data_IF_010243876794
#
_entry.id   IF_010243876794
#
_cell.length_a   1.000
_cell.length_b   1.000
_cell.length_c   1.000
_cell.angle_alpha   90.00
_cell.angle_beta   90.00
_cell.angle_gamma   90.00
#
_symmetry.space_group_name_H-M   'P 1'
#
loop_
_entity.id
_entity.type
_entity.pdbx_description
1 polymer ?
#
# COMPACT_ATOMS: atom_id res chain seq x y z
N UNK A 1 18.42 -29.69 2.77
CA UNK A 1 19.99 -29.23 2.36
C UNK A 1 19.47 -27.33 1.54
N UNK A 2 18.06 -27.29 1.36
CA UNK A 2 17.50 -26.11 1.05
C UNK A 2 16.71 -25.47 1.97
N UNK A 3 16.95 -25.90 3.25
CA UNK A 3 15.96 -25.27 4.51
C UNK A 3 16.92 -24.27 5.13
N UNK A 4 18.12 -24.68 5.22
CA UNK A 4 19.38 -23.25 5.66
C UNK A 4 19.46 -22.54 4.76
N UNK A 5 19.18 -22.63 3.53
CA UNK A 5 19.30 -21.48 2.81
C UNK A 5 18.26 -20.28 3.07
N UNK A 6 16.76 -20.51 3.21
CA UNK A 6 16.06 -19.94 3.32
C UNK A 6 15.64 -19.27 4.33
N UNK A 7 16.29 -19.90 5.61
CA UNK A 7 16.51 -19.51 7.04
C UNK A 7 17.65 -18.39 7.04
N UNK A 8 18.86 -18.76 6.48
CA UNK A 8 19.96 -17.81 6.07
C UNK A 8 19.69 -16.95 5.68
N UNK A 9 18.89 -16.51 4.36
CA UNK A 9 18.46 -15.10 3.99
C UNK A 9 17.58 -14.53 4.91
N UNK A 10 16.53 -15.24 5.21
CA UNK A 10 15.51 -14.43 6.25
C UNK A 10 16.75 -13.50 7.56
N UNK A 11 17.13 -14.49 8.23
CA UNK A 11 18.54 -14.05 8.81
C UNK A 11 18.92 -12.59 8.31
N UNK A 12 19.70 -12.52 7.59
CA UNK A 12 19.89 -10.72 6.45
C UNK A 12 18.88 -10.18 6.42
N UNK A 13 17.61 -10.16 6.38
CA UNK A 13 16.38 -9.75 5.93
C UNK A 13 16.49 -8.97 6.94
N UNK A 14 16.12 -9.80 7.99
CA UNK A 14 15.56 -9.06 9.08
C UNK A 14 16.18 -7.67 9.60
N UNK A 15 17.25 -7.55 9.98
CA UNK A 15 17.81 -6.26 10.08
C UNK A 15 16.84 -5.04 9.39
N UNK A 16 17.29 -5.18 7.61
CA UNK A 16 16.90 -4.59 6.69
C UNK A 16 15.62 -4.08 7.17
N UNK A 17 14.26 -5.09 7.22
CA UNK A 17 13.21 -4.84 7.41
C UNK A 17 12.66 -4.20 8.44
N UNK A 18 13.81 -4.49 9.91
CA UNK A 18 13.42 -3.48 11.31
C UNK A 18 13.83 -2.36 10.98
N UNK A 19 14.67 -1.82 9.95
CA UNK A 19 15.43 0.00 9.54
C UNK A 19 14.43 0.31 8.81
N UNK A 20 13.53 -0.57 7.73
CA UNK A 20 12.73 -0.06 6.96
C UNK A 20 11.09 0.52 8.01
N UNK A 21 10.82 -0.16 8.40
CA UNK A 21 9.82 -0.07 9.50
C UNK A 21 9.99 0.95 10.26
N UNK A 22 11.26 1.08 11.34
CA UNK A 22 11.67 2.04 11.57
C UNK A 22 11.60 3.60 11.14
N UNK A 23 12.03 3.61 9.63
CA UNK A 23 11.66 4.84 8.84
C UNK A 23 10.52 5.06 8.28
N UNK A 24 9.72 3.66 8.42
CA UNK A 24 8.25 4.27 7.73
C UNK A 24 7.33 5.00 9.12
N UNK A 25 7.84 4.42 10.33
CA UNK A 25 7.20 4.99 11.35
C UNK A 25 7.61 6.43 11.31
N UNK A 26 8.48 6.75 11.25
CA UNK A 26 9.02 8.64 11.38
C UNK A 26 8.50 8.55 10.02
N UNK A 27 8.03 8.47 9.20
CA UNK A 27 7.68 9.19 7.69
C UNK A 27 5.94 9.26 7.65
N UNK A 28 5.30 8.24 9.30
CA UNK A 28 3.95 8.02 9.00
C UNK A 28 3.34 9.08 9.07
N UNK A 29 3.38 10.31 9.70
CA UNK A 29 2.69 11.76 10.33
C UNK A 29 2.08 12.35 8.27
N UNK A 30 3.52 12.09 7.19
CA UNK A 30 3.30 12.32 5.76
C UNK A 30 1.98 11.82 5.36
N UNK A 31 1.90 10.67 5.70
CA UNK A 31 0.72 9.65 4.91
C UNK A 31 -0.98 9.48 5.16
N UNK A 32 -0.67 9.96 6.85
CA UNK A 32 -2.42 9.31 7.64
C UNK A 32 -2.54 11.15 8.87
N UNK A 33 -3.20 11.38 8.23
CA UNK A 33 -3.92 12.63 9.12
C UNK A 33 -4.51 11.69 10.68
N UNK A 34 -3.65 12.75 11.40
CA UNK A 34 -4.10 11.87 13.00
C UNK A 34 -4.87 12.31 13.89
N UNK A 35 -6.02 13.00 13.07
CA UNK A 35 -7.50 13.30 13.12
C UNK A 35 -8.42 11.85 13.11
N UNK A 36 -8.04 10.94 11.89
CA UNK A 36 -8.43 9.99 11.90
C UNK A 36 -8.15 8.72 12.41
N UNK A 37 -6.90 8.78 13.50
CA UNK A 37 -6.68 7.61 13.89
C UNK A 37 -7.57 6.50 14.84
N UNK A 38 -8.58 7.69 15.27
CA UNK A 38 -9.57 6.83 15.82
C UNK A 38 -11.01 6.58 15.60
N UNK A 39 -10.78 6.88 13.64
CA UNK A 39 -11.59 6.73 12.54
C UNK A 39 -12.01 7.31 11.88
N UNK A 40 -12.90 7.57 10.72
CA UNK A 40 -13.88 6.30 10.73
C UNK A 40 -12.86 5.05 10.37
N UNK A 41 -13.53 3.74 10.65
CA UNK A 41 -13.09 2.34 10.08
C UNK A 41 -13.96 1.78 9.44
N UNK A 42 -13.35 0.87 8.38
CA UNK A 42 -14.34 0.53 7.37
C UNK A 42 -13.99 -0.82 7.13
N UNK A 43 -15.28 -1.66 6.88
CA UNK A 43 -14.60 -3.07 6.82
C UNK A 43 -14.12 -3.49 5.16
N UNK A 44 -12.85 -4.15 5.31
CA UNK A 44 -11.59 -4.29 4.18
C UNK A 44 -11.75 -5.65 4.00
N UNK A 45 -12.06 -6.25 2.69
CA UNK A 45 -11.50 -7.52 2.33
C UNK A 45 -9.96 -8.00 1.61
N UNK A 46 -9.19 -8.17 3.06
CA UNK A 46 -7.38 -7.99 2.45
C UNK A 46 -7.13 -8.63 1.60
N UNK A 47 -7.67 -10.21 1.54
CA UNK A 47 -7.27 -10.79 0.17
C UNK A 47 -8.62 -10.95 -0.94
N UNK A 48 -8.74 -10.38 -1.27
CA UNK A 48 -9.38 -9.90 -2.36
C UNK A 48 -8.91 -10.08 -3.81
N UNK A 49 -9.43 -11.29 -4.71
CA UNK A 49 -8.52 -11.26 -6.08
C UNK A 49 -9.69 -12.06 -6.61
N UNK A 50 -8.96 -12.07 -7.62
CA UNK A 50 -10.18 -12.48 -9.03
C UNK A 50 -10.74 -13.93 -8.79
N UNK A 51 -10.35 -15.23 -8.19
CA UNK A 51 -10.83 -16.26 -8.26
C UNK A 51 -11.11 -16.28 -6.57
N UNK A 52 -11.97 -14.89 -6.31
CA UNK A 52 -12.98 -14.88 -4.89
C UNK A 52 -13.95 -14.82 -5.54
N UNK A 53 -14.36 -14.15 -6.68
CA UNK A 53 -15.54 -13.54 -7.03
C UNK A 53 -16.27 -14.92 -7.99
N UNK A 54 -17.50 -14.73 -7.82
CA UNK A 54 -18.27 -15.62 -9.10
C UNK A 54 -18.92 -14.75 -10.06
N UNK A 55 -19.19 -15.00 -10.99
CA UNK A 55 -19.50 -14.20 -12.01
C UNK A 55 -20.92 -14.67 -13.23
N UNK A 56 -22.02 -14.02 -13.62
CA UNK A 56 -23.27 -14.36 -14.69
C UNK A 56 -22.54 -14.15 -15.78
N UNK A 57 -23.10 -14.78 -16.82
CA UNK A 57 -22.76 -14.62 -18.43
C UNK A 57 -22.84 -13.24 -18.86
N UNK A 58 -23.54 -12.02 -18.16
CA UNK A 58 -22.96 -10.74 -18.24
C UNK A 58 -21.64 -10.41 -17.43
N UNK A 59 -21.20 -10.77 -16.86
CA UNK A 59 -20.04 -10.15 -16.02
C UNK A 59 -20.25 -9.66 -14.62
N UNK A 60 -21.66 -9.82 -14.09
CA UNK A 60 -21.92 -9.24 -12.87
C UNK A 60 -21.44 -10.33 -11.73
N UNK A 61 -20.99 -9.27 -10.54
CA UNK A 61 -20.73 -10.39 -9.85
C UNK A 61 -21.83 -10.85 -9.33
N UNK A 62 -21.67 -12.09 -8.51
CA UNK A 62 -23.20 -12.81 -8.60
C UNK A 62 -22.58 -13.15 -6.94
N UNK A 63 -21.76 -13.80 -6.47
CA UNK A 63 -20.94 -14.06 -4.69
C UNK A 63 -19.38 -13.59 -4.68
N UNK A 64 -19.30 -13.73 -3.96
CA UNK A 64 -17.72 -12.92 -2.99
C UNK A 64 -17.19 -14.42 -1.88
N UNK A 65 -17.13 -15.05 -2.40
CA UNK A 65 -16.20 -16.26 -1.56
C UNK A 65 -15.38 -16.08 -0.59
N UNK A 66 -14.55 -16.94 0.07
CA UNK A 66 -12.70 -16.99 0.97
C UNK A 66 -12.83 -15.36 2.02
N UNK A 67 -13.64 -15.31 2.75
CA UNK A 67 -13.77 -13.91 3.53
C UNK A 67 -12.88 -13.93 4.87
N UNK A 68 -12.09 -15.23 4.91
CA UNK A 68 -11.25 -15.27 6.03
C UNK A 68 -10.33 -14.25 6.57
N UNK A 69 -9.90 -13.25 5.72
CA UNK A 69 -9.11 -12.41 5.85
C UNK A 69 -9.88 -10.78 5.94
N UNK A 70 -11.10 -10.48 6.13
CA UNK A 70 -11.58 -9.60 6.52
C UNK A 70 -11.07 -8.67 7.63
N UNK A 71 -11.31 -7.24 7.67
CA UNK A 71 -10.95 -6.90 9.05
C UNK A 71 -11.26 -4.97 9.05
N UNK A 72 -11.48 -5.10 10.18
CA UNK A 72 -11.41 -3.37 9.82
C UNK A 72 -11.09 -2.37 9.95
N UNK A 73 -10.61 -1.41 9.45
CA UNK A 73 -9.02 -0.87 8.66
C UNK A 73 -10.04 0.47 8.84
N UNK A 74 -8.39 1.53 9.07
CA UNK A 74 -9.10 2.75 8.59
C UNK A 74 -9.33 3.55 7.88
N UNK A 75 -9.76 4.84 7.73
CA UNK A 75 -10.52 5.19 6.30
C UNK A 75 -9.45 5.62 5.24
N UNK A 76 -7.88 6.13 5.58
CA UNK A 76 -7.29 6.24 5.20
C UNK A 76 -5.98 5.47 4.35
N UNK A 77 -6.72 4.08 4.86
CA UNK A 77 -5.83 2.79 5.02
C UNK A 77 -6.54 1.85 3.70
N UNK A 78 -7.68 2.45 2.85
CA UNK A 78 -8.11 2.13 1.90
C UNK A 78 -7.46 2.16 0.50
N UNK A 79 -7.77 1.36 -0.43
CA UNK A 79 -6.81 1.05 -1.73
C UNK A 79 -7.20 1.08 -2.87
N UNK A 80 -7.55 1.01 -3.81
CA UNK A 80 -7.75 0.14 -5.38
C UNK A 80 -6.69 -0.82 -5.46
N UNK A 81 -7.52 -2.38 -5.98
CA UNK A 81 -7.08 -3.81 -5.67
C UNK A 81 -5.47 -3.63 -6.64
N UNK A 82 -4.23 -3.98 -5.66
CA UNK A 82 -3.21 -3.93 -5.91
C UNK A 82 -2.49 -4.88 -7.44
N UNK A 83 -3.61 -5.93 -7.48
CA UNK A 83 -3.43 -6.88 -8.46
C UNK A 83 -4.15 -6.84 -9.37
N UNK A 84 -4.09 -5.06 -9.90
CA UNK A 84 -5.47 -5.23 -11.41
C UNK A 84 -4.24 -5.44 -12.35
N UNK A 85 -2.97 -5.36 -11.92
CA UNK A 85 -1.96 -5.50 -13.48
C UNK A 85 -1.66 -7.37 -13.36
N UNK A 86 -1.79 -7.87 -12.49
CA UNK A 86 -1.67 -8.98 -11.88
C UNK A 86 0.25 -9.31 -11.81
N UNK A 87 0.55 -8.37 -11.37
CA UNK A 87 2.21 -8.43 -11.00
C UNK A 87 2.27 -8.31 -9.46
N UNK A 88 3.29 -8.89 -9.13
CA UNK A 88 4.29 -8.78 -7.45
C UNK A 88 4.08 -7.55 -7.32
N UNK A 89 3.81 -7.21 -6.03
CA UNK A 89 3.90 -5.55 -5.19
C UNK A 89 5.28 -5.46 -5.39
N UNK A 90 5.97 -5.37 -5.12
CA UNK A 90 7.44 -5.08 -5.40
C UNK A 90 8.20 -4.70 -6.76
N UNK A 91 7.37 -5.19 -8.22
CA UNK A 91 7.42 -5.11 -9.31
C UNK A 91 6.40 -4.65 -10.10
N UNK A 92 5.71 -4.34 -9.45
CA UNK A 92 4.46 -3.33 -10.24
C UNK A 92 5.03 -2.23 -10.89
N UNK A 93 4.81 -1.97 -11.97
CA UNK A 93 4.68 -1.40 -12.64
C UNK A 93 4.09 0.09 -12.74
N UNK A 94 4.19 1.27 -12.44
CA UNK A 94 3.73 2.65 -11.83
C UNK A 94 2.98 2.62 -12.99
N UNK A 95 3.50 2.97 -14.26
CA UNK A 95 3.07 3.39 -15.05
C UNK A 95 1.67 2.43 -15.92
N UNK A 96 1.71 0.90 -15.85
CA UNK A 96 0.90 0.68 -16.51
C UNK A 96 0.08 0.35 -15.57
N UNK A 97 0.01 0.18 -14.06
CA UNK A 97 -0.62 0.19 -13.16
C UNK A 97 -1.75 1.28 -12.73
N UNK A 98 -1.00 2.88 -13.29
CA UNK A 98 -1.51 3.98 -13.48
C UNK A 98 -2.31 4.22 -14.55
N UNK A 99 -2.03 3.44 -15.58
CA UNK A 99 -3.13 3.22 -16.90
C UNK A 99 -4.27 2.13 -16.34
N UNK A 100 -4.37 1.17 -16.21
CA UNK A 100 -5.27 0.06 -15.69
C UNK A 100 -6.45 0.69 -14.46
N UNK A 101 -5.34 1.56 -13.63
CA UNK A 101 -6.23 2.05 -12.26
C UNK A 101 -7.13 3.27 -12.80
N UNK A 102 -6.44 3.84 -13.69
CA UNK A 102 -7.85 4.90 -14.30
C UNK A 102 -9.09 4.34 -14.80
N UNK A 103 -8.83 3.43 -15.46
CA UNK A 103 -9.65 2.58 -15.81
C UNK A 103 -10.60 2.09 -15.05
N UNK A 104 -9.95 1.49 -13.79
CA UNK A 104 -11.02 1.09 -12.86
C UNK A 104 -11.89 2.33 -12.09
N UNK A 105 -10.93 3.40 -12.29
CA UNK A 105 -11.67 4.38 -11.55
C UNK A 105 -12.94 5.14 -11.76
N UNK A 106 -12.26 4.90 -13.19
CA UNK A 106 -13.85 5.56 -14.22
C UNK A 106 -14.60 4.30 -13.90
N UNK A 107 -14.61 3.21 -13.87
CA UNK A 107 -15.98 1.83 -13.98
C UNK A 107 -16.08 2.58 -12.33
N UNK A 108 -15.34 2.26 -11.38
CA UNK A 108 -15.86 2.66 -9.82
C UNK A 108 -16.66 3.91 -9.88
N UNK A 109 -16.13 4.81 -10.43
CA UNK A 109 -17.07 6.30 -10.11
C UNK A 109 -18.55 5.83 -10.64
N UNK A 110 -18.94 5.35 -11.82
CA UNK A 110 -20.24 4.78 -12.50
C UNK A 110 -21.15 4.54 -11.41
N UNK A 111 -20.05 2.99 -10.96
CA UNK A 111 -21.25 2.48 -10.02
C UNK A 111 -21.49 3.16 -8.52
N UNK A 112 -20.52 4.08 -8.18
CA UNK A 112 -20.66 4.68 -6.87
C UNK A 112 -21.66 5.90 -6.99
N UNK A 113 -21.86 6.54 -8.19
CA UNK A 113 -23.07 7.76 -8.65
C UNK A 113 -24.48 6.82 -8.25
N UNK A 114 -24.47 5.67 -8.61
CA UNK A 114 -25.47 5.06 -8.51
C UNK A 114 -25.92 4.58 -7.25
N UNK A 115 -24.61 5.06 -6.43
CA UNK A 115 -25.20 4.64 -4.66
C UNK A 115 -25.71 5.52 -4.31
N UNK A 116 -27.14 5.42 -3.60
CA UNK A 116 -28.39 6.67 -2.36
C UNK A 116 -27.60 7.08 -1.74
N UNK A 117 -26.11 6.73 -0.85
CA UNK A 117 -25.32 7.35 -0.01
C UNK A 117 -24.07 7.10 0.23
N UNK A 118 -23.71 7.53 -1.73
CA UNK A 118 -22.22 7.78 -1.14
C UNK A 118 -21.41 8.41 -0.26
N UNK A 119 -20.34 7.73 -0.23
CA UNK A 119 -19.22 8.31 0.68
C UNK A 119 -18.50 8.37 -0.49
N UNK A 120 -17.90 9.76 -0.47
CA UNK A 120 -16.29 10.20 -1.74
C UNK A 120 -15.19 9.32 -1.74
N UNK A 121 -15.63 7.82 -1.60
CA UNK A 121 -14.70 7.03 -1.96
C UNK A 121 -13.66 7.46 -2.78
N UNK A 122 -14.26 7.65 -4.03
CA UNK A 122 -13.76 7.92 -5.45
C UNK A 122 -12.05 9.13 -5.14
N UNK A 123 -12.69 10.07 -4.71
CA UNK A 123 -11.71 10.93 -4.17
C UNK A 123 -10.59 11.28 -3.31
N UNK A 124 -11.36 9.97 -2.25
CA UNK A 124 -10.37 9.51 -1.34
C UNK A 124 -9.38 8.81 -1.67
N UNK A 125 -9.76 7.22 -2.78
CA UNK A 125 -8.86 6.90 -3.31
C UNK A 125 -7.95 7.38 -4.22
N UNK A 126 -8.17 8.49 -4.72
CA UNK A 126 -7.69 9.47 -5.49
C UNK A 126 -6.63 9.57 -5.22
N UNK A 127 -7.17 10.57 -3.49
CA UNK A 127 -6.04 11.49 -3.05
C UNK A 127 -4.99 10.91 -2.05
N UNK A 128 -5.52 9.15 -1.68
CA UNK A 128 -4.29 8.61 -1.53
C UNK A 128 -3.65 7.99 -2.02
N UNK A 129 -3.99 7.96 -3.89
CA UNK A 129 -2.69 7.45 -4.69
C UNK A 129 -1.87 8.69 -4.91
N UNK A 130 -2.18 9.79 -4.83
CA UNK A 130 -1.53 10.99 -4.78
C UNK A 130 -0.36 11.37 -4.10
N UNK A 131 -1.10 11.20 -2.95
CA UNK A 131 0.19 11.62 -1.49
C UNK A 131 0.75 10.43 -1.87
N UNK A 132 0.42 9.08 -2.14
CA UNK A 132 1.59 7.93 -2.06
C UNK A 132 1.26 6.96 -0.77
N UNK A 133 0.35 7.36 -0.20
CA UNK A 133 -0.58 6.15 1.09
C UNK A 133 -0.63 5.13 0.41
N UNK A 134 -0.90 4.89 -0.69
CA UNK A 134 -1.44 3.65 -1.52
C UNK A 134 -0.13 2.67 -1.15
N UNK A 135 1.28 3.44 -1.71
CA UNK A 135 2.57 2.51 -1.54
C UNK A 135 2.96 2.15 -0.12
N UNK A 136 2.67 3.48 0.52
CA UNK A 136 3.03 2.94 2.52
C UNK A 136 2.15 2.10 2.91
N UNK A 137 0.42 2.32 2.85
CA UNK A 137 0.05 0.99 3.16
C UNK A 137 0.37 -0.48 2.78
N UNK A 138 0.97 -0.90 1.18
CA UNK A 138 1.33 -1.38 0.53
C UNK A 138 2.34 -2.47 1.07
N UNK A 139 3.39 -0.93 1.82
CA UNK A 139 4.67 -1.80 2.10
C UNK A 139 4.36 -2.17 3.57
N UNK A 140 3.32 -1.40 4.32
CA UNK A 140 2.94 -2.32 5.56
C UNK A 140 2.76 -3.70 5.28
N UNK A 141 1.86 -3.82 4.22
CA UNK A 141 1.36 -5.64 4.20
C UNK A 141 2.36 -6.49 3.69
N UNK A 142 3.20 -6.14 2.85
CA UNK A 142 3.98 -6.97 2.47
C UNK A 142 5.51 -7.29 3.28
N UNK A 143 5.65 -7.31 4.36
CA UNK A 143 6.53 -6.64 5.32
C UNK A 143 7.99 -7.82 5.15
N UNK A 144 7.68 -8.64 3.90
CA UNK A 144 8.27 -9.14 3.00
C UNK A 144 9.18 -8.13 2.13
N UNK A 145 8.45 -7.52 1.59
CA UNK A 145 8.85 -6.60 0.59
C UNK A 145 9.06 -5.15 1.03
N UNK A 146 9.08 -4.64 2.02
CA UNK A 146 8.65 -3.53 2.52
C UNK A 146 10.19 -2.49 2.17
N UNK A 147 11.27 -3.34 2.27
CA UNK A 147 12.70 -2.65 2.00
C UNK A 147 12.27 -2.04 0.56
N UNK A 148 12.11 -3.53 -0.36
CA UNK A 148 11.92 -2.70 -1.48
C UNK A 148 11.40 -1.83 -1.67
N UNK A 149 9.81 -1.70 -1.62
CA UNK A 149 8.94 -0.66 -1.79
C UNK A 149 8.97 0.31 -0.85
N UNK A 150 9.63 0.55 -0.07
CA UNK A 150 10.50 1.96 0.67
C UNK A 150 11.83 2.27 -0.11
N UNK A 151 12.58 1.77 -0.91
CA UNK A 151 13.65 2.04 -1.36
C UNK A 151 13.24 2.97 -2.67
N UNK A 152 12.37 1.89 -3.56
CA UNK A 152 11.95 2.17 -4.37
C UNK A 152 10.91 3.38 -5.29
N UNK A 153 9.84 3.27 -3.90
CA UNK A 153 8.85 4.35 -4.56
C UNK A 153 8.91 5.48 -3.24
N UNK A 154 9.43 4.82 -2.12
CA UNK A 154 8.47 5.74 -0.40
C UNK A 154 9.87 7.03 -0.41
N UNK A 155 11.03 6.31 -0.55
CA UNK A 155 12.27 6.80 -0.60
C UNK A 155 12.62 8.43 -1.43
N UNK A 156 12.40 8.11 -2.36
CA UNK A 156 12.18 9.22 -3.76
C UNK A 156 11.75 10.45 -3.30
N UNK A 157 10.43 10.31 -2.88
CA UNK A 157 10.00 11.43 -1.56
C UNK A 157 10.49 12.09 -0.84
N UNK A 158 12.01 12.02 -0.50
CA UNK A 158 12.26 12.81 0.51
C UNK A 158 14.09 13.03 0.06
N UNK A 159 14.52 14.37 0.01
CA UNK A 159 16.10 14.35 0.03
C UNK A 159 16.77 14.24 0.80
N UNK A 160 16.99 12.68 0.65
CA UNK A 160 18.06 12.28 1.88
C UNK A 160 19.57 12.99 1.02
N UNK A 161 20.03 13.59 1.99
CA UNK A 161 21.16 14.36 2.47
C UNK A 161 22.48 13.68 1.82
N UNK A 162 22.45 12.66 2.49
CA UNK A 162 23.67 11.68 2.31
C UNK A 162 23.30 10.12 2.40
N UNK A 163 23.71 9.44 1.29
CA UNK A 163 23.54 8.17 1.23
C UNK A 163 24.15 7.25 1.99
N UNK A 164 25.23 7.65 2.14
CA UNK A 164 26.50 6.71 3.07
C UNK A 164 25.63 6.68 4.86
N UNK A 165 25.26 7.70 5.04
CA UNK A 165 24.60 7.54 6.23
C UNK A 165 23.69 6.55 6.63
N UNK A 166 23.10 6.31 5.17
CA UNK A 166 22.35 5.51 5.26
C UNK A 166 21.90 3.61 5.61
N UNK A 167 23.46 3.37 5.36
CA UNK A 167 23.96 2.06 5.38
C UNK A 167 24.42 1.85 6.70
N UNK A 168 24.72 2.91 7.65
CA UNK A 168 25.88 2.93 9.29
C UNK A 168 24.63 3.46 9.94
N UNK A 169 23.60 4.07 9.79
CA UNK A 169 23.06 5.20 10.88
C UNK A 169 21.73 5.38 10.80
N UNK A 170 20.76 3.94 11.31
CA UNK A 170 19.29 4.72 11.52
C UNK A 170 19.28 5.88 12.63
N UNK A 171 19.90 6.14 13.08
CA UNK A 171 20.17 7.30 13.96
C UNK A 171 20.57 8.60 13.45
N UNK A 172 21.03 8.67 12.59
CA UNK A 172 21.68 10.07 11.98
C UNK A 172 20.70 10.59 10.22
N UNK A 173 20.06 9.51 10.09
CA UNK A 173 19.23 10.23 8.74
C UNK A 173 17.61 10.11 9.38
N UNK A 174 16.89 9.70 10.52
CA UNK A 174 15.79 9.74 10.67
C UNK A 174 15.29 11.10 11.03
N UNK A 175 15.92 12.45 11.20
CA UNK A 175 15.98 13.93 10.97
C UNK A 175 15.34 14.04 9.56
N UNK A 176 16.17 13.81 8.62
CA UNK A 176 16.29 14.35 7.43
C UNK A 176 14.86 13.66 6.61
N UNK A 177 14.16 13.04 7.28
CA UNK A 177 12.70 12.47 7.15
C UNK A 177 11.54 13.42 7.80
N UNK A 178 11.87 14.57 8.62
CA UNK A 178 11.25 15.66 9.16
C UNK A 178 10.63 16.62 8.01
N UNK A 179 11.23 16.84 7.20
CA UNK A 179 10.83 18.01 6.21
C UNK A 179 10.53 17.15 4.39
N UNK A 180 9.49 17.91 4.73
CA UNK A 180 8.98 17.88 3.03
C UNK A 180 9.66 18.80 2.32
N UNK A 181 10.35 18.85 1.33
CA UNK A 181 11.24 19.30 0.37
C UNK A 181 9.64 19.96 -0.30
N UNK A 182 9.50 21.59 -0.06
CA UNK A 182 8.25 22.03 -0.82
C UNK A 182 8.97 22.81 -2.30
#
# INVERSE_FOLDING_TARGET
>A
MTIDYATSQMGLQAPKTESALARMRTICSNFFNRKLQHGPFVLTLRDLHASNFFVDDEWQVTKVIDLEWACSRPLEMQHHPYWLTNEAVDIVDENLYGKIRQDYMTAFQQEEEKMTNGLFYMKLLNELWETGTFWYCLALYSITRICQIFNGRLKSKYSILDESAFEDGFYFVAPTFWCIDV
#
